data_IF_881404699994
#
_entry.id   IF_881404699994
#
_cell.length_a   1.000
_cell.length_b   1.000
_cell.length_c   1.000
_cell.angle_alpha   90.00
_cell.angle_beta   90.00
_cell.angle_gamma   90.00
#
_symmetry.space_group_name_H-M   'P 1'
#
loop_
_entity.id
_entity.type
_entity.pdbx_description
1 polymer ?
#
# COMPACT_ATOMS: atom_id res chain seq x y z
N UNK A 1 -41.12 -81.62 -59.70
CA UNK A 1 -40.45 -80.50 -59.49
C UNK A 1 -39.60 -80.61 -58.53
N UNK A 2 -38.70 -80.03 -57.77
CA UNK A 2 -38.01 -80.22 -57.05
C UNK A 2 -38.05 -78.80 -56.53
N UNK A 3 -38.26 -78.70 -55.17
CA UNK A 3 -37.96 -77.38 -54.62
C UNK A 3 -36.97 -77.84 -53.37
N UNK A 4 -35.68 -77.34 -53.43
CA UNK A 4 -34.93 -77.88 -52.05
C UNK A 4 -35.28 -76.51 -50.77
N UNK A 5 -35.82 -76.88 -50.31
CA UNK A 5 -35.48 -75.73 -48.73
C UNK A 5 -34.48 -75.49 -48.35
N UNK A 6 -33.63 -74.59 -48.39
CA UNK A 6 -32.41 -74.18 -47.91
C UNK A 6 -32.51 -73.92 -46.36
N UNK A 7 -31.76 -74.48 -45.13
CA UNK A 7 -32.00 -74.44 -43.93
C UNK A 7 -30.85 -73.51 -43.68
N UNK A 8 -31.33 -71.99 -43.13
CA UNK A 8 -30.17 -71.38 -42.45
C UNK A 8 -29.66 -71.71 -41.47
N UNK A 9 -28.68 -71.46 -41.10
CA UNK A 9 -28.42 -72.00 -39.60
C UNK A 9 -28.34 -70.61 -38.90
N UNK A 10 -28.73 -70.26 -37.52
CA UNK A 10 -28.55 -69.15 -37.10
C UNK A 10 -26.95 -68.58 -36.27
N UNK A 11 -26.70 -67.11 -36.85
CA UNK A 11 -25.37 -66.86 -36.89
C UNK A 11 -25.65 -66.15 -34.70
N UNK A 12 -23.98 -67.18 -34.20
CA UNK A 12 -24.45 -66.83 -33.18
C UNK A 12 -23.76 -65.66 -33.07
N UNK A 13 -24.50 -64.68 -32.43
CA UNK A 13 -23.79 -63.16 -31.77
C UNK A 13 -23.07 -63.42 -31.15
N UNK A 14 -21.59 -63.10 -31.00
CA UNK A 14 -20.38 -62.78 -30.12
C UNK A 14 -20.82 -61.75 -29.46
N UNK A 15 -21.24 -61.22 -28.33
CA UNK A 15 -21.72 -60.33 -27.55
C UNK A 15 -19.82 -59.87 -26.62
N UNK A 16 -19.18 -59.84 -27.67
CA UNK A 16 -18.25 -59.11 -27.02
C UNK A 16 -18.65 -57.84 -26.11
N UNK A 17 -18.49 -58.10 -25.08
CA UNK A 17 -18.40 -57.63 -23.91
C UNK A 17 -16.92 -56.60 -23.50
N UNK A 18 -17.19 -55.45 -24.21
CA UNK A 18 -16.21 -54.23 -23.96
C UNK A 18 -16.80 -53.83 -22.80
N UNK A 19 -15.48 -54.40 -21.42
CA UNK A 19 -15.35 -54.24 -20.19
C UNK A 19 -14.33 -52.86 -20.70
N UNK A 20 -15.05 -51.85 -20.09
CA UNK A 20 -14.36 -50.78 -20.62
C UNK A 20 -14.21 -50.48 -19.06
N UNK A 21 -13.03 -50.72 -18.38
CA UNK A 21 -12.39 -50.19 -17.32
C UNK A 21 -12.25 -48.66 -17.58
N UNK A 22 -12.99 -48.01 -17.44
CA UNK A 22 -12.80 -46.69 -17.48
C UNK A 22 -11.68 -46.38 -15.70
N UNK A 23 -10.50 -46.08 -16.24
CA UNK A 23 -9.93 -45.94 -15.31
C UNK A 23 -10.32 -44.67 -14.89
N UNK A 24 -11.21 -43.82 -14.02
CA UNK A 24 -12.02 -43.06 -13.48
C UNK A 24 -10.08 -42.53 -12.96
N UNK A 25 -9.38 -41.80 -13.86
CA UNK A 25 -7.95 -41.27 -13.61
C UNK A 25 -9.04 -40.59 -12.53
N UNK A 26 -9.46 -40.33 -11.00
CA UNK A 26 -9.53 -39.34 -10.10
C UNK A 26 -8.53 -38.28 -10.06
N UNK A 27 -8.72 -37.33 -11.51
CA UNK A 27 -8.23 -36.22 -11.10
C UNK A 27 -8.68 -35.86 -9.89
N UNK A 28 -7.55 -36.50 -8.64
CA UNK A 28 -7.50 -35.45 -7.46
C UNK A 28 -7.17 -34.07 -7.97
N UNK A 29 -7.86 -32.97 -8.34
CA UNK A 29 -7.63 -31.62 -7.72
C UNK A 29 -6.79 -31.90 -6.53
N UNK A 30 -5.70 -31.99 -6.75
CA UNK A 30 -5.47 -31.21 -5.47
C UNK A 30 -5.42 -29.97 -5.23
N UNK A 31 -6.61 -29.45 -4.19
CA UNK A 31 -6.29 -28.34 -3.71
C UNK A 31 -5.16 -28.18 -3.37
N UNK A 32 -4.33 -27.69 -3.89
CA UNK A 32 -3.07 -26.83 -3.70
C UNK A 32 -3.42 -26.01 -2.86
N UNK A 33 -3.52 -26.78 -1.08
CA UNK A 33 -3.94 -25.93 -0.04
C UNK A 33 -3.27 -25.06 -0.31
N UNK A 34 -3.23 -24.10 -0.05
CA UNK A 34 -2.76 -22.36 0.24
C UNK A 34 -1.48 -22.55 0.84
N UNK A 35 -0.62 -22.11 0.80
CA UNK A 35 0.86 -22.87 1.40
C UNK A 35 0.52 -22.30 2.74
N UNK A 36 0.38 -22.04 3.48
CA UNK A 36 -0.16 -20.87 4.70
C UNK A 36 1.08 -20.08 5.10
N UNK A 37 0.92 -18.97 4.96
CA UNK A 37 2.27 -18.14 5.57
C UNK A 37 2.70 -18.40 6.88
N UNK A 38 4.35 -18.91 6.67
CA UNK A 38 5.27 -18.73 8.06
C UNK A 38 5.40 -18.01 8.26
N UNK A 39 4.94 -16.99 9.74
CA UNK A 39 5.09 -15.65 10.65
C UNK A 39 5.67 -16.39 11.72
N UNK A 40 6.91 -15.26 12.10
CA UNK A 40 7.77 -15.87 13.20
C UNK A 40 7.62 -14.06 13.72
N UNK A 41 6.43 -14.01 14.90
CA UNK A 41 6.14 -13.02 15.40
C UNK A 41 7.55 -13.10 17.03
N UNK A 42 8.23 -12.39 16.57
CA UNK A 42 9.32 -11.86 17.96
C UNK A 42 10.77 -13.50 18.07
N UNK A 43 10.24 -14.43 16.69
CA UNK A 43 11.15 -15.33 16.79
C UNK A 43 10.03 -16.44 17.19
N UNK A 44 9.25 -16.49 17.39
CA UNK A 44 8.28 -17.52 17.52
C UNK A 44 7.15 -17.90 16.33
N UNK A 45 7.08 -19.13 15.90
CA UNK A 45 6.09 -19.59 14.76
C UNK A 45 4.66 -19.35 15.16
N UNK A 46 3.94 -18.20 14.43
CA UNK A 46 2.69 -17.79 14.59
C UNK A 46 1.87 -18.14 13.65
N UNK A 47 0.28 -18.75 13.45
CA UNK A 47 -0.56 -18.94 12.94
C UNK A 47 -1.26 -17.11 12.57
N UNK A 48 -1.07 -16.74 11.10
CA UNK A 48 -1.85 -15.49 11.17
C UNK A 48 -2.73 -15.75 9.89
N UNK A 49 -3.78 -14.94 9.78
CA UNK A 49 -4.26 -14.46 8.88
C UNK A 49 -4.13 -13.08 8.07
N UNK A 50 -3.93 -13.10 6.97
CA UNK A 50 -3.59 -11.57 6.49
C UNK A 50 -4.77 -10.82 6.12
N UNK A 51 -5.81 -10.15 6.25
CA UNK A 51 -6.64 -9.39 6.09
C UNK A 51 -6.34 -8.20 4.52
N UNK A 52 -5.50 -8.02 4.81
CA UNK A 52 -4.69 -7.07 3.77
C UNK A 52 -3.38 -7.16 3.38
N UNK A 53 -2.67 -6.54 2.75
CA UNK A 53 -0.97 -6.70 2.62
C UNK A 53 -0.35 -5.96 3.34
N UNK A 54 -0.85 -5.36 4.70
CA UNK A 54 -0.41 -4.65 5.63
C UNK A 54 -0.68 -4.70 6.65
N UNK A 55 -1.48 -5.95 7.19
CA UNK A 55 -2.35 -6.27 8.35
C UNK A 55 -2.29 -7.68 8.41
N UNK A 56 -2.46 -8.29 10.08
CA UNK A 56 -2.86 -9.52 9.58
C UNK A 56 -3.72 -9.94 11.27
N UNK A 57 -4.30 -11.14 11.63
CA UNK A 57 -5.08 -11.60 12.80
C UNK A 57 -3.93 -12.43 13.61
N UNK A 58 -3.38 -12.82 14.87
CA UNK A 58 -2.79 -13.98 15.33
C UNK A 58 -3.83 -14.93 15.41
N UNK A 59 -3.85 -16.01 15.30
CA UNK A 59 -5.11 -16.99 15.03
C UNK A 59 -3.97 -17.81 16.06
N UNK A 60 -3.28 -17.98 16.79
CA UNK A 60 -2.80 -18.77 17.81
C UNK A 60 -1.36 -18.62 18.42
N UNK A 61 -0.93 -19.33 19.42
CA UNK A 61 0.43 -19.02 19.75
C UNK A 61 0.15 -17.86 21.22
N UNK A 62 1.51 -17.05 21.27
CA UNK A 62 1.30 -16.14 22.75
C UNK A 62 0.64 -15.19 22.21
N UNK A 63 0.61 -14.15 21.35
CA UNK A 63 0.02 -13.48 20.25
C UNK A 63 -1.66 -13.74 19.88
N UNK A 64 -2.21 -14.99 20.40
CA UNK A 64 -3.36 -15.05 20.00
C UNK A 64 -4.42 -13.97 20.13
N UNK A 65 -5.20 -13.90 19.11
CA UNK A 65 -6.83 -12.72 19.36
C UNK A 65 -6.10 -10.99 19.01
N UNK A 66 -5.10 -10.94 18.68
CA UNK A 66 -4.13 -10.01 18.21
C UNK A 66 -4.15 -9.70 17.46
N UNK A 67 -4.83 -8.14 16.55
CA UNK A 67 -4.76 -7.61 15.16
C UNK A 67 -2.88 -6.86 15.65
N UNK A 68 -2.69 -7.33 14.14
CA UNK A 68 -1.34 -6.54 14.00
C UNK A 68 -1.39 -4.80 12.63
N UNK A 69 -0.92 -4.26 13.01
CA UNK A 69 -0.53 -3.10 12.17
C UNK A 69 0.93 -3.11 11.46
N UNK A 70 1.39 -3.32 10.05
CA UNK A 70 2.91 -3.79 9.93
C UNK A 70 3.50 -2.05 9.61
N UNK A 71 4.81 -1.91 10.06
CA UNK A 71 5.39 -0.57 9.91
C UNK A 71 6.23 -0.59 8.71
N UNK A 72 6.73 0.50 8.15
CA UNK A 72 7.53 1.08 6.91
C UNK A 72 7.32 1.04 5.70
N UNK A 73 5.64 0.28 5.61
CA UNK A 73 5.06 0.43 4.54
C UNK A 73 3.43 0.41 4.63
N UNK A 74 2.63 0.97 3.30
CA UNK A 74 1.48 0.91 3.38
C UNK A 74 0.87 0.15 2.03
N UNK A 75 -0.29 -1.06 2.10
CA UNK A 75 -0.70 -1.39 0.46
C UNK A 75 -2.19 -0.85 0.64
N UNK A 76 -2.16 -0.49 -0.51
CA UNK A 76 -3.58 -0.28 -1.40
C UNK A 76 -4.86 -1.19 -0.68
N UNK A 77 -6.06 -0.45 -0.29
CA UNK A 77 -6.88 -0.88 0.27
C UNK A 77 -7.85 -2.01 -0.81
N UNK A 78 -7.85 -3.39 -0.18
CA UNK A 78 -8.59 -4.42 -0.67
C UNK A 78 -9.45 -5.03 -0.22
N UNK A 79 -10.74 -3.87 0.46
CA UNK A 79 -12.07 -3.74 0.30
C UNK A 79 -13.28 -3.88 -0.88
N UNK A 80 -11.95 -3.40 -1.85
CA UNK A 80 -12.71 -2.79 -3.42
C UNK A 80 -11.84 -2.13 -4.12
N UNK A 81 -12.33 -1.45 -5.56
CA UNK A 81 -12.07 -0.62 -6.15
C UNK A 81 -11.54 0.90 -6.02
N UNK A 82 -11.20 0.56 -4.93
CA UNK A 82 -11.16 2.11 -3.92
C UNK A 82 -10.45 3.19 -3.91
N UNK A 83 -9.42 2.80 -5.20
CA UNK A 83 -8.16 3.57 -5.51
C UNK A 83 -8.03 3.98 -7.12
N UNK A 84 -7.34 5.41 -7.65
CA UNK A 84 -7.25 5.91 -8.40
C UNK A 84 -6.26 6.98 -8.95
N UNK A 85 -5.37 6.91 -9.76
CA UNK A 85 -4.68 7.96 -10.24
C UNK A 85 -4.00 7.66 -11.84
N UNK A 86 -3.41 8.60 -12.53
CA UNK A 86 -3.06 8.18 -14.07
C UNK A 86 -3.67 7.54 -14.66
N UNK A 87 -3.71 6.81 -15.53
CA UNK A 87 -4.44 5.91 -16.15
C UNK A 87 -4.87 4.87 -16.14
N UNK A 88 -4.62 4.43 -14.56
CA UNK A 88 -5.18 3.10 -13.58
C UNK A 88 -6.66 3.00 -14.32
N UNK A 89 -7.17 1.62 -14.15
CA UNK A 89 -8.35 1.35 -14.03
C UNK A 89 -8.58 0.73 -12.22
N UNK A 90 -9.35 1.63 -11.51
CA UNK A 90 -9.33 1.17 -10.14
C UNK A 90 -9.61 -0.17 -10.08
N UNK A 91 -9.91 -1.36 -11.03
CA UNK A 91 -10.21 -2.80 -10.64
C UNK A 91 -8.85 -3.23 -10.95
N UNK A 92 -7.68 -2.58 -11.31
CA UNK A 92 -6.49 -3.25 -11.88
C UNK A 92 -5.87 -2.22 -10.28
N UNK A 93 -5.83 -1.81 -9.57
CA UNK A 93 -5.60 -1.21 -8.57
C UNK A 93 -5.63 -2.00 -7.35
N UNK A 94 -7.54 -2.50 -7.73
CA UNK A 94 -7.61 -3.35 -6.76
C UNK A 94 -6.97 -4.99 -6.15
N UNK A 95 -6.85 -5.37 -7.71
CA UNK A 95 -6.22 -6.44 -8.22
C UNK A 95 -4.65 -6.17 -7.40
N UNK A 96 -3.82 -5.20 -7.73
CA UNK A 96 -2.82 -5.42 -6.94
C UNK A 96 -2.77 -5.60 -5.51
N UNK A 97 -3.90 -4.91 -4.85
CA UNK A 97 -3.95 -4.51 -3.64
C UNK A 97 -4.19 -6.36 -3.03
N UNK A 98 -5.47 -6.87 -3.79
CA UNK A 98 -5.18 -8.38 -3.64
C UNK A 98 -4.10 -9.29 -4.00
N UNK A 99 -3.14 -8.87 -4.59
CA UNK A 99 -2.05 -9.64 -4.79
C UNK A 99 -0.98 -9.18 -3.60
N UNK A 100 -1.12 -7.80 -3.07
CA UNK A 100 0.02 -7.59 -1.95
C UNK A 100 -0.46 -8.83 -0.41
N UNK A 101 -1.59 -8.76 -0.64
CA UNK A 101 -2.52 -10.16 0.79
C UNK A 101 -2.03 -11.01 0.14
N UNK A 102 -1.98 -11.63 -1.01
CA UNK A 102 -1.68 -13.30 -0.94
C UNK A 102 -0.52 -13.57 -1.28
N UNK A 103 0.45 -12.04 -1.24
CA UNK A 103 1.89 -12.45 -1.02
C UNK A 103 2.23 -12.63 0.45
N UNK A 104 2.14 -11.88 1.70
CA UNK A 104 1.81 -12.05 2.58
C UNK A 104 1.32 -13.40 2.84
N UNK A 105 0.17 -13.67 2.31
CA UNK A 105 -0.39 -15.49 2.40
C UNK A 105 0.41 -16.09 2.34
N UNK A 106 1.66 -15.90 1.68
CA UNK A 106 2.68 -17.46 0.99
C UNK A 106 3.97 -17.05 1.18
N UNK A 107 4.39 -16.33 1.88
CA UNK A 107 5.55 -15.99 2.24
C UNK A 107 6.18 -16.76 3.68
N UNK A 108 7.80 -16.37 4.04
CA UNK A 108 7.83 -16.90 4.90
C UNK A 108 8.54 -15.44 5.60
N UNK A 109 8.27 -14.78 6.64
CA UNK A 109 8.03 -13.35 7.20
C UNK A 109 8.65 -13.57 8.73
N UNK A 110 9.69 -12.63 8.52
CA UNK A 110 10.18 -12.62 10.38
C UNK A 110 9.52 -10.45 10.63
N UNK A 111 8.89 -10.90 11.93
CA UNK A 111 8.37 -10.22 12.36
C UNK A 111 9.01 -9.87 13.43
N UNK A 112 9.33 -8.26 14.19
CA UNK A 112 9.56 -8.24 16.05
C UNK A 112 8.65 -6.78 15.95
N UNK A 113 8.10 -6.96 17.33
CA UNK A 113 7.52 -5.65 18.25
C UNK A 113 8.18 -5.52 19.53
N UNK A 114 8.08 -4.31 19.73
CA UNK A 114 8.14 -3.75 20.87
C UNK A 114 6.77 -3.77 21.88
N UNK A 115 5.88 -4.58 21.44
CA UNK A 115 4.56 -4.71 21.69
C UNK A 115 3.50 -3.36 21.61
N UNK A 116 4.07 -2.39 21.13
CA UNK A 116 3.48 -0.86 21.36
C UNK A 116 2.15 -0.87 20.72
N UNK A 117 1.32 -0.01 20.80
CA UNK A 117 -0.15 -0.18 19.98
C UNK A 117 -0.60 0.70 19.23
N UNK A 118 -0.99 0.57 18.05
CA UNK A 118 -1.48 2.41 18.16
C UNK A 118 -2.99 3.00 18.12
N UNK A 119 -3.70 3.79 18.04
CA UNK A 119 -4.52 4.20 18.61
C UNK A 119 -6.05 3.60 18.26
N UNK A 120 -5.69 2.60 17.18
CA UNK A 120 -7.12 1.67 17.28
C UNK A 120 -6.71 0.18 18.10
N UNK A 121 -5.47 0.43 18.72
CA UNK A 121 -5.20 -0.93 19.74
C UNK A 121 -5.06 -1.94 18.64
N UNK A 122 -3.83 -2.15 17.94
CA UNK A 122 -3.17 -2.81 16.68
C UNK A 122 -1.95 -2.91 17.59
N UNK A 123 -1.07 -4.26 17.67
CA UNK A 123 -0.06 -4.28 17.84
C UNK A 123 0.67 -3.87 16.41
N UNK A 124 1.88 -2.74 16.93
CA UNK A 124 2.74 -2.25 15.68
C UNK A 124 3.83 -3.64 15.50
N UNK A 125 3.87 -4.03 14.84
CA UNK A 125 4.83 -4.80 14.18
C UNK A 125 5.80 -4.53 12.90
N UNK A 126 7.20 -4.48 13.26
CA UNK A 126 8.06 -4.38 11.89
C UNK A 126 8.09 -5.68 11.48
N UNK A 127 8.20 -6.22 9.93
CA UNK A 127 8.51 -7.07 9.10
C UNK A 127 9.44 -7.09 8.17
N UNK A 128 10.47 -6.40 8.09
CA UNK A 128 11.74 -5.94 6.92
C UNK A 128 11.46 -6.88 5.96
N UNK A 129 11.49 -8.34 5.85
CA UNK A 129 11.23 -9.00 4.18
C UNK A 129 10.11 -8.53 3.57
N UNK A 130 9.03 -8.78 4.23
CA UNK A 130 7.76 -8.58 3.78
C UNK A 130 7.32 -7.30 3.03
N UNK A 131 7.88 -5.85 3.67
CA UNK A 131 8.25 -4.62 3.42
C UNK A 131 8.71 -4.56 2.12
N UNK A 132 10.42 -5.01 2.30
CA UNK A 132 10.72 -4.52 1.25
C UNK A 132 10.47 -5.69 0.00
N UNK A 133 9.74 -6.74 -0.59
CA UNK A 133 9.08 -7.83 -0.85
C UNK A 133 7.95 -7.10 -1.68
N UNK A 134 7.42 -6.68 -0.79
CA UNK A 134 5.90 -5.89 -1.39
C UNK A 134 6.59 -4.62 -2.03
N UNK A 135 7.50 -3.78 -1.98
CA UNK A 135 7.81 -2.63 -2.19
C UNK A 135 8.23 -2.70 -3.95
N UNK A 136 9.15 -3.97 -3.95
CA UNK A 136 9.88 -3.95 -5.17
C UNK A 136 8.93 -4.79 -6.02
N UNK A 137 8.30 -5.43 -5.92
CA UNK A 137 6.92 -6.04 -6.48
C UNK A 137 5.94 -4.93 -6.87
N UNK A 138 6.36 -3.23 -6.19
CA UNK A 138 5.42 -2.35 -6.61
C UNK A 138 3.62 -2.65 -6.23
N UNK A 139 3.85 -3.85 -5.17
CA UNK A 139 2.49 -3.94 -4.47
C UNK A 139 2.34 -2.78 -2.77
N UNK A 140 3.15 -2.46 -2.95
CA UNK A 140 3.22 -1.15 -1.77
C UNK A 140 3.80 -0.47 -1.85
N UNK A 141 3.53 0.70 -1.02
CA UNK A 141 4.41 1.77 -1.08
C UNK A 141 5.31 2.18 0.50
N UNK A 142 6.42 2.79 0.15
CA UNK A 142 6.94 3.08 1.45
C UNK A 142 5.97 4.15 2.47
N UNK A 143 5.84 3.86 3.51
CA UNK A 143 4.97 4.60 4.85
C UNK A 143 5.77 5.32 5.94
N UNK A 144 5.54 6.27 6.47
CA UNK A 144 6.04 6.40 7.86
C UNK A 144 4.48 7.33 8.40
N UNK A 145 4.63 7.28 9.25
CA UNK A 145 3.06 7.91 10.20
C UNK A 145 3.06 9.05 10.41
N UNK A 146 4.26 9.65 10.68
CA UNK A 146 4.51 10.91 10.58
C UNK A 146 4.87 12.02 9.19
N UNK A 147 5.42 13.17 9.30
CA UNK A 147 6.12 14.34 8.01
C UNK A 147 7.82 13.36 7.74
N UNK A 148 8.30 12.46 8.96
CA UNK A 148 9.54 12.22 8.39
C UNK A 148 9.94 11.32 7.19
N UNK A 149 10.86 11.13 6.32
CA UNK A 149 10.68 9.68 5.65
C UNK A 149 11.47 8.80 6.31
N UNK A 150 10.65 8.11 5.32
CA UNK A 150 10.55 6.71 5.72
C UNK A 150 12.25 6.11 5.25
N UNK A 151 12.12 4.47 5.43
CA UNK A 151 13.61 3.71 5.62
C UNK A 151 14.48 3.79 4.49
N UNK A 152 15.47 4.32 4.54
CA UNK A 152 15.97 4.70 2.95
C UNK A 152 16.09 3.32 2.06
N UNK A 153 16.52 2.20 3.01
CA UNK A 153 16.26 1.08 2.02
C UNK A 153 15.07 1.11 1.14
N UNK A 154 13.89 1.25 2.05
CA UNK A 154 12.38 1.15 1.33
C UNK A 154 12.21 1.68 0.26
N UNK A 155 13.01 3.07 0.43
CA UNK A 155 12.62 4.12 -0.46
C UNK A 155 13.61 4.16 -1.74
N UNK A 156 14.76 3.25 -1.30
CA UNK A 156 15.60 3.02 -2.40
C UNK A 156 14.64 1.71 -3.88
N UNK A 157 13.94 0.78 -2.62
CA UNK A 157 13.67 0.08 -3.16
C UNK A 157 12.28 0.15 -4.15
N UNK A 158 11.36 1.46 -3.43
CA UNK A 158 10.87 2.14 -4.01
C UNK A 158 10.99 2.56 -5.39
N UNK A 159 11.74 3.57 -5.58
CA UNK A 159 12.71 4.12 -6.66
C UNK A 159 12.91 2.97 -7.83
N UNK A 160 13.45 1.95 -7.51
CA UNK A 160 14.04 1.28 -8.41
C UNK A 160 12.17 0.47 -9.42
N UNK A 161 11.13 0.53 -8.39
CA UNK A 161 9.61 -0.45 -8.30
C UNK A 161 9.15 0.86 -9.56
N UNK A 162 9.47 2.10 -9.56
CA UNK A 162 8.45 3.03 -9.47
C UNK A 162 9.53 3.33 -10.99
N UNK A 163 10.60 3.31 -11.15
CA UNK A 163 11.67 3.26 -12.47
C UNK A 163 11.05 2.21 -13.42
N UNK A 164 10.98 1.37 -13.00
CA UNK A 164 10.94 -0.73 -13.65
C UNK A 164 8.85 -0.41 -13.93
N UNK A 165 8.73 0.63 -13.69
CA UNK A 165 6.96 0.98 -13.27
C UNK A 165 6.10 -0.62 -13.12
N UNK A 166 6.68 -1.03 -12.10
CA UNK A 166 5.93 -2.24 -11.73
C UNK A 166 4.79 -1.97 -10.36
N UNK A 167 4.01 -2.87 -10.55
CA UNK A 167 3.03 -3.09 -10.04
C UNK A 167 1.96 -1.90 -10.01
N UNK A 168 1.94 -1.31 -8.88
CA UNK A 168 0.73 0.19 -8.89
C UNK A 168 1.31 1.32 -9.90
N UNK A 169 2.90 1.09 -10.09
CA UNK A 169 3.46 2.15 -11.16
C UNK A 169 3.52 1.96 -12.04
N UNK A 170 2.58 1.31 -12.81
CA UNK A 170 2.43 0.99 -14.41
C UNK A 170 2.23 1.78 -15.10
N UNK A 171 0.89 2.76 -14.91
CA UNK A 171 0.23 3.28 -15.42
C UNK A 171 0.00 5.38 -14.53
N UNK A 172 1.33 5.63 -13.87
CA UNK A 172 1.74 6.37 -13.38
C UNK A 172 1.41 6.63 -11.72
N UNK A 173 2.72 7.87 -12.18
CA UNK A 173 2.78 7.57 -10.09
C UNK A 173 2.51 9.51 -9.83
N UNK A 174 1.35 9.19 -8.77
CA UNK A 174 1.29 10.67 -7.72
C UNK A 174 2.66 10.85 -7.30
N UNK A 175 2.53 12.13 -7.04
CA UNK A 175 3.61 12.58 -5.68
C UNK A 175 2.83 12.28 -4.70
N UNK A 176 1.44 11.97 -3.82
CA UNK A 176 0.96 11.61 -2.95
C UNK A 176 0.45 10.69 -3.19
N UNK A 177 0.20 9.54 -2.86
CA UNK A 177 -0.78 8.45 -2.61
C UNK A 177 -1.34 8.90 -1.64
N UNK A 178 -3.16 8.73 -1.49
CA UNK A 178 -4.31 9.05 -0.93
C UNK A 178 -4.41 7.47 0.25
N UNK A 179 -4.37 7.58 1.44
CA UNK A 179 -4.27 6.40 2.05
C UNK A 179 -5.27 6.25 3.24
N UNK A 180 -5.53 7.05 3.17
CA UNK A 180 -7.10 7.52 4.05
C UNK A 180 -8.28 8.53 3.89
N UNK A 181 -9.26 8.73 3.66
CA UNK A 181 -10.10 10.01 3.48
C UNK A 181 -11.20 9.78 5.02
N UNK A 182 -11.58 11.08 5.47
CA UNK A 182 -12.49 11.14 6.52
C UNK A 182 -13.32 11.95 6.35
N UNK A 183 -14.47 11.49 6.41
CA UNK A 183 -15.65 12.78 6.72
C UNK A 183 -16.56 13.37 8.06
N UNK A 184 -16.46 14.78 7.67
CA UNK A 184 -16.71 15.54 9.41
C UNK A 184 -17.79 14.81 9.69
N UNK A 185 -18.57 14.06 9.54
CA UNK A 185 -19.53 13.36 9.93
C UNK A 185 -19.33 12.03 10.76
N UNK A 186 -18.44 11.76 10.42
CA UNK A 186 -17.59 10.33 11.16
C UNK A 186 -17.96 10.22 12.54
N UNK A 187 -17.09 12.03 13.28
CA UNK A 187 -17.52 12.15 14.58
C UNK A 187 -17.70 13.66 14.77
N UNK A 188 -18.78 13.71 15.09
CA UNK A 188 -19.11 14.84 15.29
C UNK A 188 -18.71 15.73 16.06
N UNK A 189 -18.28 15.03 17.50
CA UNK A 189 -17.13 16.23 18.09
C UNK A 189 -15.59 16.28 17.70
N UNK A 190 -15.50 16.38 16.33
CA UNK A 190 -14.18 16.78 16.27
C UNK A 190 -14.40 17.61 15.17
N UNK A 191 -13.63 18.74 15.69
CA UNK A 191 -13.49 20.23 15.19
C UNK A 191 -12.96 20.14 13.53
N UNK A 192 -11.90 18.81 12.96
CA UNK A 192 -12.01 18.95 11.78
C UNK A 192 -11.77 17.59 11.27
N UNK A 193 -11.89 17.19 10.20
CA UNK A 193 -11.49 15.25 9.85
C UNK A 193 -9.94 16.21 8.79
N UNK A 194 -9.78 14.48 8.54
CA UNK A 194 -8.29 14.70 7.83
C UNK A 194 -8.15 13.70 6.71
N UNK A 195 -7.51 14.01 5.72
CA UNK A 195 -7.21 13.06 4.69
C UNK A 195 -5.90 12.69 4.68
N UNK A 196 -5.54 11.72 4.63
CA UNK A 196 -3.74 11.17 4.81
C UNK A 196 -3.37 11.13 2.85
N UNK A 197 -2.21 11.63 2.89
CA UNK A 197 -1.20 11.19 1.98
C UNK A 197 -0.07 10.94 1.98
N UNK A 198 0.51 10.22 1.19
CA UNK A 198 1.80 9.34 1.75
C UNK A 198 2.83 9.74 0.38
N UNK A 199 3.64 10.51 0.52
CA UNK A 199 5.22 11.23 -0.80
C UNK A 199 5.45 9.45 -1.07
N UNK A 200 5.26 9.44 -2.42
CA UNK A 200 5.27 8.54 -3.31
C UNK A 200 7.51 8.68 -3.61
N UNK A 201 7.88 10.10 -2.95
CA UNK A 201 9.27 10.29 -3.03
C UNK A 201 10.05 9.73 -1.49
N UNK A 202 9.57 9.66 -0.73
CA UNK A 202 10.05 9.34 0.89
C UNK A 202 9.30 9.03 1.81
N UNK A 203 7.97 8.40 1.40
CA UNK A 203 6.93 7.94 2.08
C UNK A 203 6.66 8.95 3.38
N UNK A 204 6.80 10.27 3.91
CA UNK A 204 6.63 10.87 4.62
C UNK A 204 4.84 10.66 4.34
N UNK A 205 4.34 11.04 5.73
CA UNK A 205 2.72 11.38 5.72
C UNK A 205 2.42 13.22 5.96
N UNK A 206 2.03 13.52 4.93
CA UNK A 206 1.07 14.55 4.88
C UNK A 206 -0.52 14.48 5.13
N UNK A 207 -0.66 15.38 5.93
CA UNK A 207 -2.49 15.44 6.46
C UNK A 207 -3.15 16.26 6.43
N UNK A 208 -3.85 16.78 4.85
CA UNK A 208 -5.10 17.63 4.87
C UNK A 208 -5.67 17.82 5.87
N UNK A 209 -6.08 18.75 6.98
CA UNK A 209 -7.50 19.07 7.86
C UNK A 209 -8.28 19.91 6.56
N UNK A 210 -9.77 19.39 7.22
CA UNK A 210 -10.92 19.87 6.22
C UNK A 210 -12.13 19.63 7.01
N UNK A 211 -13.27 19.89 7.03
CA UNK A 211 -15.02 20.23 7.49
C UNK A 211 -15.52 19.53 6.33
N UNK A 212 -15.09 18.94 5.48
CA UNK A 212 -15.90 18.58 4.21
C UNK A 212 -16.86 17.17 4.66
N UNK A 213 -18.25 17.38 4.77
CA UNK A 213 -18.74 15.94 4.44
C UNK A 213 -18.75 14.92 2.91
N UNK A 214 -18.53 13.71 2.85
CA UNK A 214 -18.37 13.19 2.06
C UNK A 214 -19.51 12.05 2.01
N UNK A 215 -20.53 11.83 0.94
CA UNK A 215 -21.14 11.13 0.70
C UNK A 215 -20.55 9.41 0.51
N UNK A 216 -21.47 8.34 0.53
CA UNK A 216 -21.43 7.45 0.53
C UNK A 216 -20.74 6.72 -1.30
N UNK A 217 -19.72 6.38 -1.77
CA UNK A 217 -19.27 6.09 -3.12
C UNK A 217 -18.65 7.62 -3.97
N UNK A 218 -18.76 8.21 -2.96
CA UNK A 218 -18.39 10.00 -3.67
C UNK A 218 -16.64 9.07 -3.71
N UNK A 219 -16.06 9.85 -4.98
CA UNK A 219 -14.70 10.01 -5.36
C UNK A 219 -14.05 11.13 -4.78
N UNK A 220 -13.45 10.85 -3.93
CA UNK A 220 -12.81 12.24 -3.56
C UNK A 220 -11.27 12.11 -4.06
N UNK A 221 -10.84 13.29 -4.56
CA UNK A 221 -9.35 13.46 -5.16
C UNK A 221 -8.98 14.52 -4.79
N UNK A 222 -7.57 14.53 -4.04
CA UNK A 222 -6.50 14.94 -3.23
C UNK A 222 -6.04 16.32 -4.39
N UNK A 223 -6.09 17.39 -3.56
CA UNK A 223 -5.13 18.03 -5.03
C UNK A 223 -3.77 18.16 -4.66
N UNK A 224 -2.78 18.20 -4.94
CA UNK A 224 -1.39 18.03 -5.21
C UNK A 224 -0.70 19.03 -5.44
N UNK A 225 -0.27 19.73 -3.84
CA UNK A 225 0.99 20.59 -4.29
C UNK A 225 1.83 19.96 -4.95
N UNK A 226 2.95 20.58 -5.97
CA UNK A 226 3.75 19.74 -6.69
C UNK A 226 4.59 20.70 -6.65
N UNK A 227 6.04 20.04 -6.57
CA UNK A 227 7.13 21.06 -6.62
C UNK A 227 8.32 20.14 -7.43
N UNK A 228 9.18 21.04 -7.77
CA UNK A 228 10.04 20.52 -8.87
C UNK A 228 11.34 20.03 -7.89
N UNK A 229 11.36 18.81 -7.48
CA UNK A 229 12.28 17.97 -6.68
C UNK A 229 13.69 17.90 -6.96
N UNK A 230 14.33 18.49 -8.65
CA UNK A 230 15.37 18.76 -9.08
C UNK A 230 16.04 20.04 -8.30
N UNK A 231 14.78 20.81 -8.29
CA UNK A 231 15.52 22.43 -7.56
C UNK A 231 15.65 22.27 -6.34
N UNK A 232 14.75 21.31 -5.98
CA UNK A 232 14.49 21.16 -4.41
C UNK A 232 15.93 20.76 -3.70
N UNK A 233 16.55 19.19 -4.45
CA UNK A 233 17.92 18.76 -3.92
C UNK A 233 18.88 19.79 -4.17
N UNK A 234 18.83 20.27 -5.74
CA UNK A 234 19.80 21.32 -5.76
C UNK A 234 20.38 22.63 -4.23
N UNK A 235 18.79 22.77 -3.88
CA UNK A 235 18.80 24.05 -3.12
C UNK A 235 19.55 23.07 -1.71
N UNK A 236 18.74 22.11 -1.23
CA UNK A 236 19.02 21.20 0.10
C UNK A 236 20.62 21.21 -0.11
N UNK A 237 21.34 20.73 -1.08
CA UNK A 237 22.77 20.50 -1.57
C UNK A 237 23.34 21.78 -0.96
N UNK A 238 22.90 23.14 -1.71
CA UNK A 238 23.68 24.10 -1.75
C UNK A 238 23.22 24.81 -0.33
N UNK A 239 22.16 24.29 0.86
CA UNK A 239 22.19 24.39 2.21
C UNK A 239 23.71 23.69 3.18
N UNK A 240 23.38 22.43 2.47
CA UNK A 240 24.67 21.20 3.14
C UNK A 240 25.62 22.18 3.10
N UNK A 241 26.18 22.99 1.98
CA UNK A 241 27.49 23.19 1.51
C UNK A 241 27.44 24.64 2.74
N UNK A 242 26.60 25.07 3.23
CA UNK A 242 26.71 26.61 4.06
C UNK A 242 26.99 26.56 5.04
N UNK A 243 28.29 26.81 5.43
CA UNK A 243 29.31 26.79 6.77
C UNK A 243 28.31 27.20 8.17
N UNK A 244 27.48 28.19 7.87
CA UNK A 244 26.70 28.90 8.75
C UNK A 244 25.74 28.10 9.32
N UNK A 245 25.12 27.43 8.16
CA UNK A 245 24.34 26.23 9.25
C UNK A 245 24.75 24.59 9.46
N UNK A 246 26.49 24.46 9.40
CA UNK A 246 26.78 23.17 9.75
C UNK A 246 26.28 22.53 10.91
N UNK A 247 26.55 23.65 11.79
CA UNK A 247 25.55 23.26 13.54
C UNK A 247 24.56 23.08 13.34
N UNK A 248 23.46 23.68 12.57
CA UNK A 248 22.31 23.35 13.17
C UNK A 248 21.47 22.35 12.10
N UNK A 249 22.73 21.23 10.85
CA UNK A 249 22.29 20.31 9.90
C UNK A 249 23.41 19.30 10.30
N UNK A 250 24.00 19.18 11.51
CA UNK A 250 25.20 18.25 11.98
C UNK A 250 24.05 16.44 12.20
N UNK A 251 22.94 16.85 12.23
CA UNK A 251 21.97 15.38 12.33
C UNK A 251 20.71 15.17 11.69
N UNK A 252 21.09 16.31 10.47
CA UNK A 252 19.98 16.35 9.41
C UNK A 252 20.62 15.42 8.27
N UNK A 253 20.27 14.49 7.76
CA UNK A 253 21.08 13.89 6.74
C UNK A 253 20.38 14.66 5.19
N UNK A 254 20.45 14.32 4.04
CA UNK A 254 20.08 14.74 2.76
C UNK A 254 18.92 14.92 2.15
N UNK A 255 18.59 12.94 2.63
CA UNK A 255 17.41 12.99 2.73
C UNK A 255 16.48 13.85 3.47
N UNK A 256 16.77 13.78 4.35
CA UNK A 256 15.80 14.19 5.38
C UNK A 256 15.83 16.40 4.97
N UNK A 257 16.82 16.35 4.70
CA UNK A 257 16.91 18.03 4.46
C UNK A 257 15.93 18.12 2.85
N UNK A 258 16.19 17.35 1.96
CA UNK A 258 15.45 17.58 0.97
C UNK A 258 13.80 17.24 1.42
N UNK A 259 13.37 16.70 1.92
CA UNK A 259 12.15 16.39 2.81
C UNK A 259 11.99 17.80 3.53
N UNK A 260 12.89 18.44 4.67
CA UNK A 260 12.24 19.73 4.96
C UNK A 260 12.03 20.77 4.10
N UNK A 261 13.18 21.06 2.90
CA UNK A 261 13.05 22.01 1.88
C UNK A 261 11.85 22.05 1.17
N UNK A 262 11.49 20.91 1.09
CA UNK A 262 10.28 20.70 0.06
C UNK A 262 8.93 20.67 0.87
N UNK A 263 8.89 20.18 2.09
CA UNK A 263 7.83 20.71 2.62
C UNK A 263 7.93 22.22 3.11
N UNK A 264 9.03 22.69 3.28
CA UNK A 264 8.75 24.26 3.52
C UNK A 264 8.28 25.18 2.09
N UNK A 265 8.64 24.47 1.62
CA UNK A 265 8.00 24.86 -0.05
C UNK A 265 6.31 25.43 -0.09
N UNK A 266 6.30 24.01 0.05
CA UNK A 266 4.69 23.80 0.15
C UNK A 266 3.32 24.10 1.11
N UNK A 267 4.36 24.32 2.43
CA UNK A 267 3.52 24.72 3.75
C UNK A 267 3.65 25.94 3.95
N UNK A 268 5.46 26.73 3.97
CA UNK A 268 5.80 27.75 4.77
C UNK A 268 6.26 27.61 5.88
N UNK A 269 6.14 26.03 6.52
CA UNK A 269 6.42 25.29 7.74
C UNK A 269 7.58 24.57 7.46
N UNK A 270 8.62 24.47 8.61
CA UNK A 270 9.34 23.31 8.71
C UNK A 270 8.40 22.06 9.30
N UNK A 271 9.26 20.81 9.36
CA UNK A 271 8.20 19.63 9.67
C UNK A 271 8.54 19.46 10.94
N UNK A 272 7.62 18.59 11.55
CA UNK A 272 7.59 18.47 12.90
C UNK A 272 8.76 18.28 13.40
N UNK A 273 9.48 16.87 13.25
CA UNK A 273 10.71 16.40 13.02
C UNK A 273 11.71 17.66 13.36
N UNK A 274 12.22 18.21 12.49
CA UNK A 274 13.45 19.19 12.81
C UNK A 274 13.44 19.70 14.24
N UNK A 275 14.64 19.26 14.81
CA UNK A 275 14.68 20.00 15.76
C UNK A 275 14.36 21.67 16.57
N UNK A 276 14.55 22.09 17.50
CA UNK A 276 14.18 23.81 17.65
C UNK A 276 15.54 24.02 17.18
N UNK A 277 16.58 23.60 17.78
CA UNK A 277 17.98 24.12 17.02
C UNK A 277 18.52 23.74 16.05
N UNK A 278 17.70 22.95 15.25
CA UNK A 278 17.92 23.35 13.91
C UNK A 278 16.98 24.46 12.78
N UNK A 279 15.70 25.24 13.53
CA UNK A 279 14.97 25.51 12.67
C UNK A 279 14.46 26.79 12.95
N UNK A 280 14.67 27.39 13.74
CA UNK A 280 15.19 29.24 13.57
C UNK A 280 16.22 29.61 12.32
N UNK A 281 17.57 28.68 12.12
CA UNK A 281 17.98 28.58 11.29
C UNK A 281 17.98 28.47 9.77
N UNK A 282 17.60 27.35 9.86
CA UNK A 282 17.03 26.45 8.67
C UNK A 282 15.46 27.21 7.85
N UNK A 283 14.98 27.78 8.53
CA UNK A 283 13.50 28.49 8.25
C UNK A 283 14.32 29.84 7.54
N UNK A 284 14.85 30.40 8.49
CA UNK A 284 15.59 31.56 7.86
C UNK A 284 16.31 31.35 6.49
N UNK A 285 17.17 30.24 5.98
CA UNK A 285 17.50 30.09 5.11
C UNK A 285 16.74 29.76 4.08
N UNK A 286 15.79 28.86 4.20
CA UNK A 286 14.73 28.38 3.20
C UNK A 286 13.92 29.77 2.97
N UNK A 287 13.40 30.73 3.61
CA UNK A 287 12.97 32.06 3.34
C UNK A 287 13.80 32.90 2.31
N UNK A 288 14.98 32.55 2.81
CA UNK A 288 15.73 33.52 1.60
C UNK A 288 16.15 33.07 0.58
N UNK A 289 16.16 31.40 0.48
CA UNK A 289 15.90 30.93 -1.03
C UNK A 289 14.42 30.88 -1.36
N UNK A 290 13.52 31.38 -0.64
CA UNK A 290 12.04 31.00 -1.76
C UNK A 290 12.03 32.59 -1.82
N UNK A 291 12.34 33.46 -1.34
CA UNK A 291 12.19 34.42 -1.58
C UNK A 291 13.29 35.09 -3.54
N UNK A 292 14.33 34.36 -3.07
CA UNK A 292 15.65 34.41 -4.63
C UNK A 292 14.43 33.76 -5.55
N UNK A 293 13.85 33.05 -5.34
CA UNK A 293 13.20 32.39 -6.60
C UNK A 293 13.95 30.98 -6.79
N UNK A 294 14.69 30.62 -5.66
CA UNK A 294 15.73 29.40 -6.06
C UNK A 294 14.85 27.89 -5.74
N UNK A 295 14.01 28.13 -5.02
CA UNK A 295 13.02 27.02 -4.79
C UNK A 295 12.15 26.40 -6.03
N UNK A 296 11.69 27.72 -6.89
CA UNK A 296 10.90 27.71 -7.76
C UNK A 296 9.57 27.92 -7.62
N UNK A 297 8.28 27.36 -7.83
CA UNK A 297 6.86 27.55 -7.40
C UNK A 297 6.55 26.13 -7.40
N UNK A 298 5.18 26.28 -6.17
CA UNK A 298 4.69 25.15 -6.29
C UNK A 298 3.36 25.65 -7.44
N UNK A 299 3.06 24.42 -8.03
CA UNK A 299 1.65 24.32 -8.83
C UNK A 299 0.65 23.19 -8.30
N UNK A 300 -0.85 23.31 -8.36
CA UNK A 300 -1.36 22.87 -8.02
C UNK A 300 -1.83 21.51 -9.13
N UNK A 301 -2.11 20.45 -8.70
CA UNK A 301 -2.45 19.31 -9.80
C UNK A 301 -3.30 18.34 -9.65
N UNK A 302 -4.28 17.61 -10.02
CA UNK A 302 -5.23 16.73 -9.46
C UNK A 302 -4.42 15.49 -8.95
N UNK A 303 -4.13 15.06 -8.07
CA UNK A 303 -3.54 14.11 -7.40
C UNK A 303 -4.13 12.37 -7.70
N UNK A 304 -3.67 11.72 -6.40
CA UNK A 304 -4.59 10.52 -6.25
C UNK A 304 -6.25 10.35 -5.85
N UNK A 305 -6.74 9.47 -5.92
CA UNK A 305 -8.36 9.75 -5.53
C UNK A 305 -8.34 8.23 -5.14
N UNK A 306 -9.25 8.47 -3.83
CA UNK A 306 -10.20 7.08 -3.58
C UNK A 306 -11.18 7.28 -3.15
N UNK A 307 -12.34 6.07 -3.26
CA UNK A 307 -13.77 6.53 -3.06
C UNK A 307 -13.82 6.00 -0.95
N UNK A 308 -14.99 7.16 -1.17
CA UNK A 308 -15.24 7.77 0.20
C UNK A 308 -16.42 6.31 0.93
N UNK A 309 -16.15 5.45 1.77
CA UNK A 309 -17.12 4.45 2.22
C UNK A 309 -17.12 3.95 3.63
N UNK A 310 -17.52 4.04 4.50
CA UNK A 310 -17.72 4.15 5.39
C UNK A 310 -17.45 2.44 6.57
N UNK A 311 -16.86 2.70 7.02
CA UNK A 311 -16.04 0.97 7.83
C UNK A 311 -17.05 -0.08 8.02
N UNK A 312 -18.49 -0.03 8.05
CA UNK A 312 -19.06 -1.07 7.99
C UNK A 312 -19.76 -1.12 6.59
N UNK A 313 -19.40 -0.86 6.06
CA UNK A 313 -20.17 -0.72 4.48
C UNK A 313 -18.71 -1.19 3.52
N UNK A 314 -17.70 -1.34 3.98
CA UNK A 314 -16.67 -1.64 3.20
C UNK A 314 -16.46 -3.86 2.78
N UNK A 315 -17.09 -4.29 3.90
CA UNK A 315 -17.20 -6.16 4.02
C UNK A 315 -18.51 -6.47 3.85
N UNK A 316 -19.08 -7.48 3.65
CA UNK A 316 -19.99 -8.39 4.17
C UNK A 316 -21.55 -7.97 2.75
N UNK A 317 -22.24 -8.28 3.57
CA UNK A 317 -23.26 -8.13 2.84
C UNK A 317 -24.02 -7.11 2.25
N UNK A 318 -23.87 -6.11 3.84
CA UNK A 318 -24.54 -4.59 3.25
C UNK A 318 -23.24 -3.62 2.72
N UNK A 319 -22.43 -4.57 2.25
CA UNK A 319 -21.55 -3.65 1.10
C UNK A 319 -21.79 -2.94 0.62
N UNK A 320 -20.64 -1.47 0.17
CA UNK A 320 -21.71 -0.13 -0.50
C UNK A 320 -21.71 -0.65 -1.72
N UNK A 321 -22.43 -0.14 -2.44
CA UNK A 321 -23.06 -0.01 -3.95
C UNK A 321 -21.71 0.14 -5.10
N UNK A 322 -20.87 0.66 -5.14
CA UNK A 322 -19.46 1.06 -5.54
C UNK A 322 -18.47 -0.14 -5.48
N UNK A 323 -18.81 -0.88 -4.33
CA UNK A 323 -17.73 -2.02 -4.05
C UNK A 323 -18.52 -3.65 -4.63
N UNK A 324 -19.25 -3.44 -4.99
CA UNK A 324 -20.06 -4.70 -5.50
C UNK A 324 -19.76 -4.88 -6.73
N UNK A 325 -19.95 -6.01 -7.35
CA UNK A 325 -19.77 -7.12 -8.84
C UNK A 325 -20.37 -8.04 -9.01
#
# INVERSE_FOLDING_TARGET
>A
MNTQSRQTRPARSLVVAVVVAGALAAWRSGAHAEQASRVYLNGVPSPVYFNDGDSFRVLAGPHAGSKARLGGYNTLESFGPAHSWGTWNPWELYVNAKMATLNGRRGVWHCTSDMSRDGYGRTLWDCPDLALDNIRKGLAHVYNVDDRPGAIHLIRAQRLAIQERRGMWAHGVPQFVVTSIHSIDEDPEREFAYNRMISTRDGHSDSMKHRETYGECQTVCMTEKQVDYARVDAVAAQLREDRALAAALADIDNLHLSNATAFYLRHDELPEWVTEASRAPLAAALAAKKAAGALGTVTEARGSCMVNVAFNRRYGLSRAACLRH
#
